data_IF_025297035722
#
_entry.id   IF_025297035722
#
_cell.length_a   1.000
_cell.length_b   1.000
_cell.length_c   1.000
_cell.angle_alpha   90.00
_cell.angle_beta   90.00
_cell.angle_gamma   90.00
#
_symmetry.space_group_name_H-M   'P 1'
#
loop_
_entity.id
_entity.type
_entity.pdbx_description
1 polymer ?
#
# COMPACT_ATOMS: atom_id res chain seq x y z
N UNK A 1 -15.55 21.70 19.03
CA UNK A 1 -16.43 22.05 17.91
C UNK A 1 -15.37 20.86 16.61
N UNK A 2 -15.61 20.23 16.26
CA UNK A 2 -14.84 19.16 15.36
C UNK A 2 -13.61 19.88 14.47
N UNK A 3 -12.30 20.07 14.34
CA UNK A 3 -12.00 20.78 13.24
C UNK A 3 -11.34 19.49 12.05
N UNK A 4 -12.20 19.22 11.86
CA UNK A 4 -11.65 18.17 10.65
C UNK A 4 -12.13 19.18 9.17
N UNK A 5 -10.95 19.22 8.56
CA UNK A 5 -11.40 19.99 7.81
C UNK A 5 -9.90 19.47 6.41
N UNK A 6 -10.73 19.67 5.24
CA UNK A 6 -10.20 18.42 3.86
C UNK A 6 -10.47 18.38 2.60
N UNK A 7 -9.75 18.53 1.42
CA UNK A 7 -10.38 18.24 0.00
C UNK A 7 -10.36 16.63 0.17
N UNK A 8 -11.40 15.68 -0.44
CA UNK A 8 -11.14 14.38 -1.01
C UNK A 8 -11.03 14.65 -2.47
N UNK A 9 -9.85 13.82 -3.06
CA UNK A 9 -9.71 14.17 -4.13
C UNK A 9 -9.93 12.59 -4.76
N UNK A 10 -10.11 12.82 -6.17
CA UNK A 10 -10.39 11.40 -6.52
C UNK A 10 -9.65 11.55 -8.24
N UNK A 11 -9.13 10.61 -9.38
CA UNK A 11 -8.69 11.00 -10.58
C UNK A 11 -9.58 10.17 -11.70
N UNK A 12 -9.96 9.60 -12.41
CA UNK A 12 -10.70 8.67 -13.20
C UNK A 12 -9.45 9.56 -14.81
N UNK A 13 -8.72 7.71 -14.90
CA UNK A 13 -7.36 7.97 -16.37
C UNK A 13 -8.19 7.34 -17.51
N UNK A 14 -8.60 7.65 -18.58
CA UNK A 14 -8.26 6.87 -19.96
C UNK A 14 -7.59 5.82 -20.20
N UNK A 15 -6.47 5.93 -19.66
CA UNK A 15 -5.54 4.45 -20.36
C UNK A 15 -4.64 3.97 -18.93
N UNK A 16 -4.08 3.01 -18.85
CA UNK A 16 -3.24 2.71 -17.74
C UNK A 16 -2.40 3.50 -17.82
N UNK A 17 -2.02 4.53 -18.17
CA UNK A 17 -0.90 5.25 -18.37
C UNK A 17 -1.44 6.78 -17.41
N UNK A 18 -1.07 7.10 -16.20
CA UNK A 18 -1.63 7.99 -15.52
C UNK A 18 -1.34 9.58 -16.35
N UNK A 19 -0.76 9.58 -16.68
CA UNK A 19 -0.78 11.28 -17.41
C UNK A 19 -1.69 10.99 -18.88
N UNK A 20 -3.18 10.38 -17.95
CA UNK A 20 -4.40 10.57 -19.33
C UNK A 20 -5.61 11.02 -18.44
N UNK A 21 -5.18 11.70 -17.62
CA UNK A 21 -6.90 11.84 -16.76
C UNK A 21 -7.70 12.47 -17.49
N UNK A 22 -9.24 11.73 -17.47
CA UNK A 22 -10.08 12.24 -17.91
C UNK A 22 -11.38 12.48 -17.43
N UNK A 23 -11.31 12.68 -15.50
CA UNK A 23 -12.06 13.38 -14.82
C UNK A 23 -11.29 13.46 -13.39
N UNK A 24 -12.22 14.95 -12.47
CA UNK A 24 -11.66 14.96 -11.57
C UNK A 24 -12.49 15.05 -10.94
N UNK A 25 -12.39 14.28 -9.52
CA UNK A 25 -13.71 14.70 -8.21
C UNK A 25 -12.94 15.64 -7.28
N UNK A 26 -13.83 16.40 -6.60
CA UNK A 26 -13.49 17.17 -5.30
C UNK A 26 -14.34 17.50 -4.43
N UNK A 27 -14.42 16.95 -3.38
CA UNK A 27 -15.01 16.88 -1.85
C UNK A 27 -14.72 17.47 -0.92
N UNK A 28 -15.18 18.91 -0.39
CA UNK A 28 -14.91 19.55 0.41
C UNK A 28 -15.65 19.30 1.94
N UNK A 29 -14.83 19.40 3.12
CA UNK A 29 -14.87 18.94 4.08
C UNK A 29 -14.50 20.29 4.76
N UNK A 30 -15.60 20.97 5.67
CA UNK A 30 -15.43 21.65 7.15
C UNK A 30 -15.77 21.78 7.98
N UNK A 31 -14.90 21.64 9.40
CA UNK A 31 -15.59 21.25 10.96
C UNK A 31 -16.92 20.12 10.85
N UNK A 32 -15.93 19.08 10.20
CA UNK A 32 -16.61 17.48 10.34
C UNK A 32 -18.01 17.51 9.45
N UNK A 33 -18.17 18.22 7.90
CA UNK A 33 -19.30 18.48 7.29
C UNK A 33 -18.87 18.91 5.90
N UNK A 34 -19.30 17.52 5.27
CA UNK A 34 -19.21 18.29 3.67
C UNK A 34 -20.27 19.06 3.18
N UNK A 35 -19.67 20.20 2.58
CA UNK A 35 -20.08 21.51 2.47
C UNK A 35 -20.16 21.70 1.08
N UNK A 36 -19.35 21.20 0.12
CA UNK A 36 -19.41 21.06 -1.73
C UNK A 36 -18.84 19.93 -1.79
N UNK A 37 -19.12 19.27 -3.23
CA UNK A 37 -18.74 18.87 -3.85
C UNK A 37 -19.08 19.12 -5.52
N UNK A 38 -18.14 19.01 -6.40
CA UNK A 38 -17.90 19.41 -7.29
C UNK A 38 -17.24 17.86 -8.46
N UNK A 39 -17.39 17.88 -9.72
CA UNK A 39 -16.62 16.67 -10.62
C UNK A 39 -16.01 17.64 -11.61
N UNK A 40 -15.16 17.47 -12.95
CA UNK A 40 -15.61 17.91 -14.42
C UNK A 40 -14.60 16.81 -15.00
N UNK A 41 -14.65 17.18 -16.72
CA UNK A 41 -13.95 16.35 -17.37
C UNK A 41 -12.64 16.93 -17.38
N UNK A 42 -11.51 16.09 -18.13
CA UNK A 42 -9.86 16.42 -18.42
C UNK A 42 -10.59 16.10 -20.02
N UNK A 43 -9.93 16.29 -21.05
CA UNK A 43 -9.64 16.04 -22.11
C UNK A 43 -8.30 15.64 -22.05
N UNK A 44 -7.99 14.18 -21.60
CA UNK A 44 -6.70 13.42 -22.16
C UNK A 44 -6.15 13.87 -23.16
N UNK A 45 -4.73 13.43 -22.97
CA UNK A 45 -3.88 13.62 -24.42
C UNK A 45 -4.37 12.77 -25.60
N UNK A 46 -4.31 13.26 -26.95
CA UNK A 46 -4.78 12.69 -28.01
C UNK A 46 -6.65 11.94 -27.95
N UNK A 47 -7.26 12.68 -26.58
CA UNK A 47 -8.50 11.77 -26.35
C UNK A 47 -8.60 10.64 -26.57
N UNK A 48 -7.36 9.70 -26.53
CA UNK A 48 -7.20 8.29 -26.39
C UNK A 48 -7.58 7.73 -24.68
N UNK A 49 -8.76 6.65 -24.89
CA UNK A 49 -9.01 6.15 -24.29
C UNK A 49 -8.49 3.98 -24.09
N UNK A 50 -8.29 3.99 -23.51
CA UNK A 50 -8.50 1.99 -23.28
C UNK A 50 -10.16 1.50 -22.65
N UNK A 51 -10.44 0.43 -23.39
CA UNK A 51 -11.52 -0.63 -23.24
C UNK A 51 -11.57 -1.10 -22.09
N UNK A 52 -11.04 -1.37 -21.58
CA UNK A 52 -10.45 -1.76 -19.97
C UNK A 52 -11.01 -0.50 -19.19
N UNK A 53 -10.93 0.67 -18.90
CA UNK A 53 -10.90 1.99 -18.26
C UNK A 53 -12.02 2.34 -18.49
N UNK A 54 -12.81 2.71 -20.03
CA UNK A 54 -13.82 2.53 -20.20
C UNK A 54 -14.93 1.89 -19.59
N UNK A 55 -14.52 0.64 -19.76
CA UNK A 55 -15.53 -0.16 -19.06
C UNK A 55 -15.77 -0.03 -17.17
N UNK A 56 -14.89 0.93 -16.25
CA UNK A 56 -14.84 0.88 -15.22
C UNK A 56 -15.62 1.95 -14.84
N UNK A 57 -15.36 3.04 -15.35
CA UNK A 57 -16.12 4.36 -15.03
C UNK A 57 -16.68 4.96 -16.10
N UNK A 58 -17.04 4.37 -17.48
CA UNK A 58 -18.10 4.50 -17.85
C UNK A 58 -17.76 5.95 -18.95
N UNK A 59 -16.39 6.68 -18.73
CA UNK A 59 -16.34 8.04 -19.57
C UNK A 59 -15.77 7.85 -20.83
N UNK A 60 -16.31 7.66 -22.32
CA UNK A 60 -16.02 7.85 -23.28
C UNK A 60 -15.15 8.96 -24.01
N UNK A 61 -14.48 8.75 -24.90
CA UNK A 61 -13.70 9.69 -25.93
C UNK A 61 -14.74 11.05 -26.26
N UNK A 62 -16.11 10.43 -26.58
CA UNK A 62 -17.54 11.36 -26.37
C UNK A 62 -17.78 12.63 -25.64
N UNK A 63 -17.51 12.10 -24.20
CA UNK A 63 -17.72 12.66 -23.12
C UNK A 63 -16.69 13.77 -22.74
N UNK A 64 -15.53 13.53 -23.06
CA UNK A 64 -14.40 14.49 -23.33
C UNK A 64 -13.60 15.64 -24.04
N UNK A 65 -14.23 15.45 -25.59
CA UNK A 65 -14.08 15.60 -26.62
C UNK A 65 -14.04 17.54 -26.87
N UNK A 66 -15.01 17.99 -26.18
CA UNK A 66 -14.72 18.77 -25.91
C UNK A 66 -14.44 19.93 -24.11
N UNK A 67 -14.39 19.08 -23.57
CA UNK A 67 -12.92 19.06 -22.12
C UNK A 67 -12.13 19.93 -22.14
N UNK A 68 -12.14 20.94 -21.32
CA UNK A 68 -10.14 21.58 -21.07
C UNK A 68 -9.40 20.54 -21.44
N UNK A 69 -7.76 20.66 -21.49
CA UNK A 69 -6.49 19.58 -21.48
C UNK A 69 -6.71 19.55 -19.97
N UNK A 70 -5.50 18.55 -19.39
CA UNK A 70 -5.10 19.23 -17.96
C UNK A 70 -4.44 20.32 -17.98
N UNK A 71 -3.80 20.60 -18.77
CA UNK A 71 -2.49 21.79 -18.61
C UNK A 71 -3.47 23.41 -18.54
N UNK A 72 -4.83 23.35 -19.33
CA UNK A 72 -5.81 24.46 -19.06
C UNK A 72 -6.82 24.72 -17.95
N UNK A 73 -6.81 23.53 -17.14
CA UNK A 73 -7.56 23.36 -15.83
C UNK A 73 -6.36 23.25 -14.74
N UNK A 74 -5.19 23.69 -15.06
CA UNK A 74 -4.08 23.18 -13.81
C UNK A 74 -4.41 24.52 -13.05
N UNK A 75 -4.51 25.35 -13.87
CA UNK A 75 -4.23 27.06 -12.67
C UNK A 75 -5.42 27.17 -11.65
N UNK A 76 -6.56 26.88 -12.25
CA UNK A 76 -7.74 25.99 -11.45
C UNK A 76 -7.70 25.33 -10.28
N UNK A 77 -7.21 24.09 -10.68
CA UNK A 77 -6.84 22.73 -9.92
C UNK A 77 -5.87 23.18 -8.59
N UNK A 78 -4.96 23.34 -8.90
CA UNK A 78 -3.49 23.67 -8.30
C UNK A 78 -4.13 24.61 -7.21
N UNK A 79 -5.04 25.53 -7.50
CA UNK A 79 -5.20 26.94 -6.13
C UNK A 79 -6.67 26.37 -5.52
N UNK A 80 -7.49 25.26 -6.11
CA UNK A 80 -8.19 24.71 -5.05
C UNK A 80 -7.47 23.67 -4.56
N UNK A 81 -6.56 23.67 -4.48
CA UNK A 81 -5.77 22.17 -3.46
C UNK A 81 -4.24 23.07 -2.95
N UNK A 82 -4.62 23.87 -2.95
CA UNK A 82 -3.44 24.97 -1.95
C UNK A 82 -3.44 24.90 -0.67
N UNK A 83 -2.20 24.73 -0.13
CA UNK A 83 -2.72 24.90 1.38
C UNK A 83 -3.31 24.07 1.97
N UNK A 84 -4.17 23.31 1.27
CA UNK A 84 -5.00 22.10 2.19
C UNK A 84 -4.74 21.10 1.99
N UNK A 85 -5.68 20.44 3.02
CA UNK A 85 -5.16 18.85 3.38
C UNK A 85 -6.20 18.20 2.44
N UNK A 86 -5.42 17.37 1.67
CA UNK A 86 -5.81 16.71 0.48
C UNK A 86 -6.11 15.07 1.08
N UNK A 87 -6.79 14.44 0.95
CA UNK A 87 -7.41 13.15 0.87
C UNK A 87 -7.75 12.21 -0.12
N UNK A 88 -6.82 11.56 -0.65
CA UNK A 88 -7.40 10.41 -1.92
C UNK A 88 -7.51 8.79 -1.14
N UNK A 89 -8.27 7.78 -1.52
CA UNK A 89 -8.55 6.83 -1.47
C UNK A 89 -7.32 6.18 -2.33
N UNK A 90 -6.34 5.21 -1.81
CA UNK A 90 -5.41 4.77 -2.54
C UNK A 90 -4.65 6.10 -3.25
N UNK A 91 -4.29 6.94 -2.14
CA UNK A 91 -3.57 8.33 -2.54
C UNK A 91 -1.74 8.05 -3.49
N UNK A 92 -1.22 7.08 -3.47
CA UNK A 92 -0.32 7.00 -4.77
C UNK A 92 -0.80 6.84 -5.87
N UNK A 93 -2.11 6.39 -6.50
CA UNK A 93 -2.85 6.65 -8.05
C UNK A 93 -2.96 7.89 -8.02
N UNK A 94 -3.99 8.84 -7.52
CA UNK A 94 -3.99 9.92 -7.64
C UNK A 94 -2.80 10.87 -7.76
N UNK A 95 -2.11 10.98 -6.60
CA UNK A 95 -0.66 11.34 -6.31
C UNK A 95 0.34 11.39 -7.85
N UNK A 96 0.56 10.39 -8.22
CA UNK A 96 1.11 9.31 -9.52
C UNK A 96 0.29 10.29 -10.63
N UNK A 97 -0.97 10.40 -10.98
CA UNK A 97 -1.73 11.39 -11.79
C UNK A 97 -1.08 12.61 -11.96
N UNK A 98 -1.06 13.61 -10.60
CA UNK A 98 -0.53 14.65 -10.67
C UNK A 98 0.57 14.67 -11.19
N UNK A 99 1.25 14.05 -10.90
CA UNK A 99 3.45 14.14 -11.04
C UNK A 99 3.25 13.72 -12.40
N UNK A 100 2.72 12.68 -13.00
CA UNK A 100 2.94 11.98 -14.52
C UNK A 100 2.53 13.53 -15.31
N UNK A 101 1.30 13.88 -15.21
CA UNK A 101 0.60 15.03 -15.74
C UNK A 101 1.46 16.28 -15.64
N UNK A 102 1.74 16.52 -14.81
CA UNK A 102 2.36 17.87 -13.99
C UNK A 102 3.80 17.58 -15.31
N UNK A 103 4.64 16.35 -14.99
CA UNK A 103 6.15 16.13 -16.28
C UNK A 103 5.59 16.34 -17.38
N UNK A 104 4.57 15.78 -17.62
CA UNK A 104 4.19 15.47 -19.00
C UNK A 104 3.76 16.62 -20.02
N UNK A 105 3.32 17.66 -18.78
CA UNK A 105 2.73 19.23 -19.54
C UNK A 105 3.62 20.53 -19.18
N UNK A 106 4.94 19.52 -18.43
CA UNK A 106 6.24 21.18 -18.16
C UNK A 106 5.34 22.09 -17.35
N UNK A 107 4.38 21.29 -15.66
CA UNK A 107 4.11 22.39 -15.22
C UNK A 107 4.52 22.07 -14.03
N UNK A 108 4.40 23.05 -12.98
CA UNK A 108 5.00 23.57 -11.81
C UNK A 108 4.22 22.50 -10.83
N UNK A 109 4.59 21.82 -10.14
CA UNK A 109 3.89 20.83 -8.66
C UNK A 109 3.29 21.79 -7.81
N UNK A 110 2.18 21.43 -7.41
CA UNK A 110 0.98 22.09 -6.58
C UNK A 110 1.65 21.86 -4.94
N UNK A 111 1.00 22.72 -4.22
CA UNK A 111 1.27 23.11 -2.90
C UNK A 111 0.11 22.39 -1.64
N UNK A 112 1.06 21.20 -1.59
CA UNK A 112 -0.84 20.63 -0.30
C UNK A 112 0.38 19.57 0.32
N UNK A 113 -0.60 19.09 1.44
CA UNK A 113 -0.16 18.08 2.30
C UNK A 113 -1.07 17.02 2.01
N UNK A 114 -1.06 15.99 2.20
CA UNK A 114 -2.42 14.71 1.61
C UNK A 114 -1.99 13.34 2.37
N UNK A 115 -3.10 12.51 2.45
CA UNK A 115 -3.17 11.23 3.65
C UNK A 115 -3.65 10.23 2.54
N UNK A 116 -3.55 8.56 2.84
CA UNK A 116 -4.01 7.80 2.16
C UNK A 116 -5.14 7.43 3.04
N UNK A 117 -6.56 7.22 2.30
CA UNK A 117 -7.56 6.74 3.40
C UNK A 117 -7.68 5.16 3.31
N UNK A 118 -7.04 4.47 2.16
CA UNK A 118 -6.69 2.81 2.02
C UNK A 118 -5.95 3.00 3.32
N UNK A 119 -5.02 3.44 3.36
CA UNK A 119 -3.61 3.17 4.08
C UNK A 119 -3.71 3.34 5.49
N UNK A 120 -4.81 4.15 5.74
CA UNK A 120 -5.22 4.60 7.82
C UNK A 120 -5.97 3.44 7.96
N UNK A 121 -7.31 3.15 6.96
CA UNK A 121 -8.37 1.91 7.02
C UNK A 121 -7.91 0.75 7.62
N UNK A 122 -7.14 0.30 7.24
CA UNK A 122 -5.95 -0.93 7.97
C UNK A 122 -5.62 -1.00 9.05
N UNK A 123 -4.96 0.09 9.88
CA UNK A 123 -5.14 0.49 10.81
C UNK A 123 -6.44 1.21 12.01
N UNK A 124 -7.35 1.38 11.62
CA UNK A 124 -8.31 1.99 11.99
C UNK A 124 -9.29 0.61 12.55
N UNK A 125 -9.55 -0.09 11.34
CA UNK A 125 -10.43 -1.24 11.10
C UNK A 125 -9.39 -2.72 10.85
N UNK A 126 -8.42 -3.01 11.45
CA UNK A 126 -7.66 -4.27 11.21
C UNK A 126 -8.79 -5.31 10.74
N UNK A 127 -8.43 -6.48 10.30
CA UNK A 127 -9.20 -7.96 9.61
C UNK A 127 -9.66 -7.82 8.70
N UNK A 128 -9.98 -6.67 7.90
CA UNK A 128 -10.68 -6.73 6.93
C UNK A 128 -10.34 -7.45 5.70
N UNK A 129 -11.00 -8.35 4.63
CA UNK A 129 -10.11 -8.33 3.77
C UNK A 129 -10.28 -8.11 2.51
N UNK A 130 -10.76 -6.86 2.29
CA UNK A 130 -10.17 -5.89 1.48
C UNK A 130 -10.42 -4.11 1.85
N UNK A 131 -9.32 -3.36 1.24
CA UNK A 131 -9.61 -1.95 1.97
C UNK A 131 -9.77 -1.30 0.48
N UNK A 132 -10.39 -1.94 -0.52
CA UNK A 132 -11.09 -0.94 -1.38
C UNK A 132 -12.18 0.32 -1.42
N UNK A 133 -12.49 0.83 -1.36
CA UNK A 133 -13.43 1.87 -1.19
C UNK A 133 -14.70 1.67 -0.76
N UNK A 134 -15.28 0.83 -2.34
CA UNK A 134 -16.44 -0.09 -1.66
C UNK A 134 -16.55 -0.93 -0.73
N UNK A 135 -15.74 -2.17 -0.31
CA UNK A 135 -15.63 -2.73 0.80
C UNK A 135 -15.78 -2.30 2.44
N UNK A 136 -14.82 -0.84 1.98
CA UNK A 136 -14.85 -0.19 3.71
C UNK A 136 -15.88 0.89 3.83
N UNK A 137 -16.32 1.59 2.82
CA UNK A 137 -17.79 2.02 2.75
C UNK A 137 -19.10 1.25 3.42
N UNK A 138 -18.79 0.01 3.24
CA UNK A 138 -19.93 -1.05 2.62
C UNK A 138 -19.80 -1.25 5.46
N UNK A 139 -18.61 -1.31 5.59
CA UNK A 139 -18.19 -2.01 6.77
C UNK A 139 -19.04 -0.68 7.79
N UNK A 140 -19.04 0.57 7.57
CA UNK A 140 -19.27 1.79 8.14
C UNK A 140 -20.87 2.48 7.67
N UNK A 141 -21.43 1.04 7.25
CA UNK A 141 -22.88 1.57 6.11
C UNK A 141 -22.86 3.04 5.34
N UNK A 142 -21.84 3.05 4.69
CA UNK A 142 -22.06 4.61 3.66
C UNK A 142 -22.22 3.83 2.63
N UNK A 143 -23.50 4.73 2.08
CA UNK A 143 -24.36 3.99 0.30
C UNK A 143 -22.89 4.30 0.07
N UNK A 144 -23.05 3.48 -1.57
CA UNK A 144 -21.94 2.98 -3.06
C UNK A 144 -22.51 3.04 -3.94
N UNK A 145 -23.71 3.48 -4.25
CA UNK A 145 -24.54 3.27 -5.59
C UNK A 145 -23.87 4.43 -6.19
N UNK A 146 -23.51 3.72 -7.79
CA UNK A 146 -22.72 4.85 -8.69
C UNK A 146 -21.21 4.74 -8.47
N UNK A 147 -21.01 4.22 -7.78
CA UNK A 147 -19.15 4.83 -7.40
C UNK A 147 -18.62 4.18 -8.79
N UNK A 148 -17.24 4.61 -8.93
CA UNK A 148 -16.78 4.89 -10.19
C UNK A 148 -16.92 6.30 -11.19
N UNK A 149 -17.50 7.45 -10.32
CA UNK A 149 -17.49 8.77 -10.71
C UNK A 149 -17.13 9.59 -9.61
N UNK A 150 -15.90 10.37 -10.31
CA UNK A 150 -15.40 11.26 -9.68
C UNK A 150 -16.09 12.08 -8.40
N UNK A 151 -16.95 12.44 -8.09
CA UNK A 151 -18.20 12.94 -7.49
C UNK A 151 -18.29 12.60 -6.26
N UNK A 152 -18.65 11.05 -6.62
CA UNK A 152 -19.60 9.80 -6.38
C UNK A 152 -18.03 9.48 -4.98
N UNK A 153 -17.18 8.94 -5.91
CA UNK A 153 -16.38 8.82 -5.37
C UNK A 153 -15.36 9.63 -3.96
N UNK A 154 -15.22 10.71 -4.36
CA UNK A 154 -15.28 11.52 -3.24
C UNK A 154 -15.96 11.97 -2.26
N UNK A 155 -17.20 11.97 -2.28
CA UNK A 155 -17.84 12.35 -1.44
C UNK A 155 -17.95 10.54 -0.76
N UNK A 156 -17.75 9.70 -0.80
CA UNK A 156 -17.51 8.06 -0.17
C UNK A 156 -16.39 8.69 0.22
N UNK A 157 -15.59 8.95 0.08
CA UNK A 157 -14.46 8.99 0.90
C UNK A 157 -14.04 9.72 1.58
N UNK A 158 -14.92 11.03 1.19
CA UNK A 158 -15.04 11.63 2.57
C UNK A 158 -15.49 11.67 3.57
N UNK A 159 -17.19 10.72 3.38
CA UNK A 159 -17.64 10.13 4.50
C UNK A 159 -17.00 9.15 5.32
N UNK A 160 -16.39 8.25 4.53
CA UNK A 160 -15.09 7.32 5.12
C UNK A 160 -13.85 8.23 6.30
N UNK A 161 -13.60 9.25 5.34
CA UNK A 161 -12.09 9.71 6.73
C UNK A 161 -13.28 10.59 7.94
N UNK A 162 -14.27 10.85 7.60
CA UNK A 162 -15.46 11.35 8.68
C UNK A 162 -15.79 9.73 9.87
N UNK A 163 -15.99 8.80 8.94
CA UNK A 163 -15.91 7.63 9.84
C UNK A 163 -14.39 7.24 10.63
N UNK A 164 -13.45 7.15 9.77
CA UNK A 164 -12.42 6.74 10.19
C UNK A 164 -11.75 7.50 11.57
N UNK A 165 -12.04 9.27 11.33
CA UNK A 165 -11.65 9.84 12.72
C UNK A 165 -12.46 9.34 14.08
N UNK A 166 -14.37 9.14 13.37
CA UNK A 166 -15.29 8.90 14.97
C UNK A 166 -14.52 7.22 15.68
N UNK A 167 -14.37 6.59 14.57
CA UNK A 167 -13.90 4.90 15.20
C UNK A 167 -12.89 5.29 15.69
N UNK A 168 -11.48 6.00 15.19
CA UNK A 168 -10.42 6.38 15.87
C UNK A 168 -10.39 7.25 17.13
N UNK A 169 -11.68 7.88 18.12
CA UNK A 169 -11.85 8.63 18.47
C UNK A 169 -11.01 10.02 18.75
N UNK A 170 -10.54 10.59 17.11
CA UNK A 170 -9.54 12.05 17.23
C UNK A 170 -11.01 13.12 16.17
N UNK A 171 -10.68 14.36 16.75
CA UNK A 171 -11.44 15.49 15.99
C UNK A 171 -10.61 16.17 15.12
N UNK A 172 -9.10 16.11 14.73
CA UNK A 172 -8.49 16.54 13.64
C UNK A 172 -7.80 15.06 12.56
N UNK A 173 -7.67 15.53 11.09
CA UNK A 173 -6.72 14.62 10.68
C UNK A 173 -5.36 14.73 10.88
N UNK A 174 -4.74 15.77 11.80
CA UNK A 174 -3.56 15.45 12.04
C UNK A 174 -3.06 14.92 13.58
N UNK A 175 -4.33 14.53 14.16
CA UNK A 175 -4.53 13.25 15.14
C UNK A 175 -4.83 12.22 14.87
N UNK A 176 -5.36 12.35 13.92
CA UNK A 176 -5.47 10.58 12.93
C UNK A 176 -4.17 10.33 12.81
N UNK A 177 -3.36 11.17 11.63
CA UNK A 177 -2.30 10.75 11.61
C UNK A 177 -1.20 10.07 12.62
N UNK A 178 -1.23 11.36 13.43
CA UNK A 178 -0.17 10.83 14.39
C UNK A 178 -0.44 9.93 15.26
N UNK A 179 -2.03 9.31 15.47
CA UNK A 179 -2.15 8.17 16.36
C UNK A 179 -1.76 6.84 15.31
N UNK A 180 -1.65 6.40 14.29
CA UNK A 180 -1.27 5.75 13.47
C UNK A 180 -0.23 5.77 12.71
N UNK A 181 1.24 6.60 13.59
CA UNK A 181 2.32 6.57 13.26
C UNK A 181 2.53 7.07 11.60
N UNK A 182 1.94 7.95 11.05
CA UNK A 182 1.59 8.24 9.84
C UNK A 182 2.76 9.41 9.65
N UNK A 183 3.51 9.37 9.13
CA UNK A 183 3.72 11.26 8.01
C UNK A 183 2.85 11.99 6.88
N UNK A 184 2.21 12.90 6.51
CA UNK A 184 1.44 13.26 5.89
C UNK A 184 2.67 13.25 4.33
N UNK A 185 2.03 13.23 3.48
CA UNK A 185 2.45 13.08 1.93
C UNK A 185 2.31 14.52 1.78
N UNK A 186 3.74 15.05 0.82
CA UNK A 186 3.48 16.62 0.04
C UNK A 186 4.05 16.61 -0.63
N UNK A 187 3.29 17.57 -1.57
CA UNK A 187 4.11 18.31 -2.80
C UNK A 187 4.35 19.80 -2.12
N UNK A 188 5.30 20.23 -1.94
CA UNK A 188 6.34 21.49 -1.31
C UNK A 188 7.42 21.73 -2.00
N UNK A 189 7.55 23.30 -2.40
CA UNK A 189 9.06 23.33 -2.98
C UNK A 189 9.29 22.78 -4.23
N UNK A 190 8.40 22.35 -4.92
CA UNK A 190 9.02 20.94 -6.39
C UNK A 190 9.28 20.22 -6.02
N UNK A 191 8.81 19.73 -4.83
CA UNK A 191 9.24 18.18 -4.35
C UNK A 191 8.11 16.97 -3.95
N UNK A 192 8.39 16.21 -3.83
CA UNK A 192 7.05 15.22 -4.06
C UNK A 192 7.57 14.23 -2.82
N UNK A 193 6.86 13.96 -1.96
CA UNK A 193 7.06 13.60 -0.75
C UNK A 193 6.02 12.39 -0.21
N UNK A 194 6.28 10.81 -0.36
CA UNK A 194 4.59 10.07 -0.40
C UNK A 194 4.15 10.30 1.33
N UNK A 195 2.74 9.70 1.21
CA UNK A 195 2.29 9.41 2.42
C UNK A 195 2.85 7.71 3.31
N UNK A 196 3.21 8.21 4.26
CA UNK A 196 4.03 6.59 4.71
C UNK A 196 4.13 6.75 5.89
N UNK A 197 4.07 5.76 6.65
CA UNK A 197 3.84 5.29 7.82
C UNK A 197 5.32 5.59 8.73
N UNK A 198 5.22 5.93 9.84
CA UNK A 198 6.98 6.24 9.85
C UNK A 198 7.28 4.87 10.81
N UNK A 199 7.64 4.35 10.24
CA UNK A 199 8.51 2.70 10.06
C UNK A 199 9.43 3.23 11.41
N UNK A 200 9.28 3.02 12.92
CA UNK A 200 9.87 3.07 13.51
C UNK A 200 11.07 1.79 12.95
N UNK A 201 12.29 2.11 12.92
CA UNK A 201 13.44 1.49 12.28
C UNK A 201 13.47 0.34 12.95
N UNK A 202 12.91 -0.21 14.55
CA UNK A 202 12.64 -1.27 15.34
C UNK A 202 11.71 -2.29 14.96
N UNK A 203 10.99 -2.16 13.40
CA UNK A 203 10.51 -3.16 12.89
C UNK A 203 11.54 -3.96 12.37
N UNK A 204 12.86 -3.90 11.42
CA UNK A 204 13.92 -4.38 11.76
C UNK A 204 14.43 -4.75 12.65
N UNK A 205 14.13 -3.75 14.02
CA UNK A 205 14.70 -3.72 15.26
C UNK A 205 13.69 -5.01 15.82
N UNK A 206 12.31 -5.24 15.56
CA UNK A 206 11.65 -6.64 16.33
C UNK A 206 11.57 -7.65 15.30
N UNK A 207 12.14 -7.68 14.08
CA UNK A 207 12.35 -9.15 13.71
C UNK A 207 13.80 -9.77 13.92
N UNK A 208 14.52 -8.79 14.40
CA UNK A 208 15.59 -8.93 14.79
C UNK A 208 15.91 -9.20 16.69
N UNK A 209 15.45 -8.30 17.03
CA UNK A 209 14.90 -8.71 18.26
C UNK A 209 13.71 -9.93 18.78
N UNK A 210 12.72 -10.15 17.81
CA UNK A 210 12.41 -11.49 17.72
C UNK A 210 13.40 -13.03 18.07
N UNK A 211 14.33 -12.48 16.72
CA UNK A 211 15.42 -13.84 16.37
C UNK A 211 16.15 -14.11 17.56
N UNK A 212 16.87 -12.44 18.30
CA UNK A 212 17.47 -12.42 19.46
C UNK A 212 16.80 -12.47 19.98
N UNK A 213 15.87 -12.86 20.68
CA UNK A 213 15.37 -13.30 22.11
C UNK A 213 14.17 -14.22 22.13
N UNK A 214 14.55 -15.29 20.76
CA UNK A 214 13.56 -16.45 20.54
C UNK A 214 14.38 -17.66 21.44
N UNK A 215 14.04 -18.45 22.49
CA UNK A 215 14.76 -19.18 22.93
C UNK A 215 14.16 -20.31 22.27
N UNK A 216 15.01 -21.31 21.04
CA UNK A 216 14.61 -22.60 21.02
C UNK A 216 15.42 -23.28 21.67
N UNK A 217 14.47 -24.49 22.17
CA UNK A 217 14.35 -25.65 22.62
C UNK A 217 15.44 -26.50 22.23
N UNK A 218 16.78 -26.42 22.75
CA UNK A 218 17.71 -27.82 21.70
C UNK A 218 17.05 -28.95 21.67
N UNK A 219 16.73 -29.44 22.53
CA UNK A 219 16.40 -30.94 22.22
C UNK A 219 15.23 -31.36 21.14
N UNK A 220 14.89 -30.07 20.40
CA UNK A 220 14.01 -30.09 19.45
C UNK A 220 14.75 -29.78 17.73
N UNK A 221 16.13 -29.57 18.09
CA UNK A 221 16.58 -29.85 17.03
C UNK A 221 16.76 -31.01 15.93
N UNK A 222 16.97 -30.71 15.13
CA UNK A 222 16.94 -31.78 13.83
C UNK A 222 17.70 -31.61 13.03
N UNK A 223 19.04 -32.30 13.14
CA UNK A 223 20.52 -32.36 12.40
C UNK A 223 20.49 -32.85 11.49
N UNK A 224 19.20 -33.81 10.84
CA UNK A 224 19.31 -34.07 9.35
C UNK A 224 17.83 -33.62 8.61
N UNK A 225 17.67 -32.33 9.43
CA UNK A 225 16.83 -31.30 8.74
C UNK A 225 17.84 -30.54 7.50
N UNK A 226 17.67 -30.16 6.13
CA UNK A 226 18.43 -29.42 5.53
C UNK A 226 18.58 -27.83 5.60
N UNK A 227 17.93 -27.50 6.32
CA UNK A 227 18.12 -26.24 7.25
C UNK A 227 18.76 -26.24 8.29
N UNK A 228 18.74 -27.36 8.89
CA UNK A 228 19.78 -27.30 10.35
C UNK A 228 21.04 -26.33 10.14
N UNK A 229 21.19 -25.58 11.17
CA UNK A 229 22.35 -24.79 11.08
C UNK A 229 22.94 -23.93 9.74
N UNK A 230 21.79 -23.71 8.79
CA UNK A 230 21.66 -23.10 7.19
C UNK A 230 20.97 -21.74 8.12
N UNK A 231 21.00 -20.40 7.17
CA UNK A 231 20.78 -19.19 7.19
C UNK A 231 19.59 -19.05 6.14
N UNK A 232 17.91 -19.14 6.43
CA UNK A 232 17.47 -18.92 5.80
C UNK A 232 16.68 -17.19 5.99
N UNK A 233 16.26 -16.88 4.31
CA UNK A 233 15.24 -15.45 4.93
C UNK A 233 14.49 -15.65 3.81
N UNK A 234 13.10 -15.24 3.87
CA UNK A 234 11.99 -14.73 3.26
C UNK A 234 11.59 -13.63 2.90
N UNK A 235 10.88 -13.74 1.70
CA UNK A 235 10.34 -13.24 0.93
C UNK A 235 9.11 -12.85 -0.07
N UNK A 236 8.41 -11.68 0.03
CA UNK A 236 7.27 -11.71 -0.74
C UNK A 236 5.44 -12.48 0.87
N UNK A 237 5.01 -12.42 0.37
CA UNK A 237 3.51 -12.87 0.76
C UNK A 237 3.54 -14.31 1.12
N UNK A 238 3.52 -14.33 2.44
CA UNK A 238 3.92 -16.34 2.99
C UNK A 238 2.41 -16.70 2.76
N UNK A 239 1.69 -17.90 3.21
CA UNK A 239 0.94 -18.65 3.88
C UNK A 239 0.53 -18.16 5.20
N UNK A 240 1.42 -18.21 5.85
CA UNK A 240 2.03 -18.40 7.13
C UNK A 240 2.49 -17.37 7.49
N UNK A 241 2.17 -16.12 8.16
CA UNK A 241 2.95 -15.29 9.20
C UNK A 241 4.12 -15.40 8.85
N UNK A 242 5.44 -14.87 8.56
CA UNK A 242 6.90 -14.55 8.69
C UNK A 242 7.55 -15.13 9.56
N UNK A 243 6.93 -14.60 11.16
CA UNK A 243 6.92 -14.98 12.28
C UNK A 243 7.75 -16.28 12.85
N UNK A 244 6.27 -17.03 12.59
CA UNK A 244 6.01 -18.24 12.42
C UNK A 244 7.07 -19.53 11.27
N UNK A 245 7.40 -18.61 10.05
CA UNK A 245 8.06 -19.32 9.59
C UNK A 245 9.63 -19.59 10.20
N UNK A 246 9.91 -17.93 10.36
CA UNK A 246 11.24 -18.01 11.29
C UNK A 246 11.40 -19.14 12.24
N UNK A 247 10.15 -18.90 13.26
CA UNK A 247 9.89 -20.17 14.42
C UNK A 247 10.07 -21.58 13.77
N UNK A 248 9.71 -21.96 13.11
CA UNK A 248 10.17 -22.89 12.36
C UNK A 248 11.50 -23.35 12.23
N UNK A 249 11.86 -22.67 11.55
CA UNK A 249 13.61 -22.78 11.44
C UNK A 249 14.20 -22.64 12.36
N UNK A 250 13.78 -21.74 13.46
CA UNK A 250 14.72 -21.88 14.73
C UNK A 250 14.40 -22.87 15.69
N UNK A 251 13.33 -23.50 15.36
CA UNK A 251 12.84 -24.82 16.11
C UNK A 251 13.82 -26.43 16.02
N UNK A 252 14.43 -26.30 14.84
CA UNK A 252 14.85 -26.89 14.34
C UNK A 252 16.24 -27.01 14.21
N UNK A 253 17.21 -25.71 14.97
CA UNK A 253 18.31 -25.34 14.91
C UNK A 253 18.77 -24.63 14.10
N UNK A 254 18.54 -23.88 12.33
CA UNK A 254 18.30 -23.23 11.68
C UNK A 254 18.53 -21.95 12.15
N UNK A 255 18.97 -20.67 11.30
CA UNK A 255 19.11 -19.45 11.44
C UNK A 255 17.63 -18.83 10.56
N UNK A 256 18.07 -17.25 11.02
CA UNK A 256 17.05 -16.60 10.00
C UNK A 256 17.32 -14.94 10.11
N UNK A 257 17.18 -14.53 8.83
CA UNK A 257 17.17 -12.80 8.76
C UNK A 257 16.85 -12.06 8.11
N UNK A 258 16.69 -11.06 8.50
CA UNK A 258 15.20 -10.12 7.70
C UNK A 258 16.19 -9.72 5.96
N UNK A 259 17.19 -10.31 6.07
CA UNK A 259 18.35 -9.74 4.93
C UNK A 259 18.99 -10.85 3.91
N UNK A 260 19.06 -11.07 2.55
CA UNK A 260 19.88 -11.59 1.79
C UNK A 260 21.91 -11.28 2.10
N UNK A 261 22.37 -11.86 3.07
CA UNK A 261 23.78 -11.89 2.95
C UNK A 261 24.56 -12.56 2.21
N UNK A 262 26.26 -12.46 2.51
CA UNK A 262 26.66 -13.59 1.84
C UNK A 262 27.04 -15.14 2.66
N UNK A 263 26.22 -15.02 4.00
CA UNK A 263 25.74 -15.96 4.75
C UNK A 263 24.87 -17.03 4.84
N UNK A 264 24.25 -16.45 3.82
CA UNK A 264 22.16 -16.66 3.29
C UNK A 264 22.95 -18.04 2.43
N UNK A 265 22.18 -19.18 3.45
CA UNK A 265 22.20 -21.00 2.75
C UNK A 265 20.74 -20.44 1.61
N UNK A 266 19.47 -20.47 1.67
CA UNK A 266 18.15 -20.38 1.55
C UNK A 266 17.59 -18.65 1.28
N UNK A 267 16.66 -18.84 -0.06
CA UNK A 267 15.73 -17.61 0.08
C UNK A 267 14.77 -18.07 -0.21
N UNK A 268 13.85 -18.16 0.55
CA UNK A 268 12.18 -18.91 0.13
C UNK A 268 11.27 -17.65 0.20
N UNK A 269 10.47 -17.87 -1.19
CA UNK A 269 10.08 -16.97 -2.24
C UNK A 269 8.47 -17.37 -2.30
N UNK A 270 7.53 -16.38 -1.24
CA UNK A 270 6.10 -16.31 -1.25
C UNK A 270 5.51 -15.29 -2.52
N UNK A 271 4.24 -15.24 -2.50
CA UNK A 271 3.94 -14.69 -3.74
C UNK A 271 4.18 -13.40 -3.80
N UNK A 272 4.71 -13.10 -4.74
CA UNK A 272 4.78 -11.59 -5.01
C UNK A 272 3.77 -10.65 -5.02
N UNK A 273 3.68 -9.17 -4.52
CA UNK A 273 2.69 -8.25 -5.06
C UNK A 273 3.33 -7.57 -6.60
N UNK A 274 3.14 -7.95 -7.38
CA UNK A 274 3.07 -6.97 -8.98
C UNK A 274 3.44 -5.58 -8.48
N UNK A 275 2.53 -4.81 -7.84
CA UNK A 275 2.38 -3.73 -7.47
C UNK A 275 3.57 -2.51 -6.58
N UNK A 276 4.09 -4.16 -6.32
CA UNK A 276 5.40 -3.32 -4.86
C UNK A 276 6.77 -3.85 -5.82
N UNK A 277 7.12 -5.14 -6.59
CA UNK A 277 8.44 -5.23 -7.34
C UNK A 277 8.36 -5.00 -8.44
N UNK A 278 7.35 -4.07 -8.88
CA UNK A 278 8.25 -3.35 -10.50
C UNK A 278 7.36 -4.84 -11.83
N UNK A 279 7.78 -4.16 -12.68
CA UNK A 279 7.59 -4.51 -14.35
C UNK A 279 8.07 -6.17 -14.11
N UNK A 280 9.61 -6.82 -13.53
CA UNK A 280 10.03 -7.91 -13.59
C UNK A 280 9.69 -8.26 -12.41
N UNK A 281 8.60 -8.90 -11.71
CA UNK A 281 7.95 -9.20 -10.55
C UNK A 281 8.83 -9.32 -9.77
N UNK A 282 10.33 -8.84 -9.26
CA UNK A 282 11.01 -9.51 -8.76
C UNK A 282 11.19 -8.37 -6.98
N UNK A 283 11.18 -9.09 -6.07
CA UNK A 283 11.32 -7.86 -4.82
C UNK A 283 12.87 -8.10 -4.88
N UNK A 284 13.26 -6.68 -4.39
CA UNK A 284 15.00 -6.47 -4.04
C UNK A 284 15.95 -7.56 -3.10
N UNK A 285 14.92 -8.51 -2.31
CA UNK A 285 15.82 -10.13 -1.85
C UNK A 285 16.03 -10.71 -3.14
N UNK A 286 15.33 -10.64 -4.11
CA UNK A 286 14.98 -12.22 -4.85
C UNK A 286 16.53 -11.58 -6.51
N UNK A 287 16.47 -9.98 -6.88
CA UNK A 287 17.47 -9.49 -7.29
C UNK A 287 18.90 -9.60 -6.78
N UNK A 288 18.47 -9.27 -5.30
CA UNK A 288 20.03 -9.53 -4.62
C UNK A 288 20.59 -11.14 -4.79
N UNK A 289 19.56 -12.35 -4.20
CA UNK A 289 19.96 -13.28 -4.30
C UNK A 289 20.35 -13.42 -6.08
N UNK A 290 20.02 -13.31 -7.07
CA UNK A 290 20.26 -13.99 -8.09
C UNK A 290 21.56 -13.28 -8.42
N UNK A 291 21.72 -12.26 -8.22
CA UNK A 291 23.23 -11.22 -8.33
C UNK A 291 24.64 -12.63 -7.45
N UNK A 292 24.07 -12.19 -6.43
CA UNK A 292 24.97 -13.30 -5.53
C UNK A 292 25.42 -14.85 -6.47
N UNK A 293 24.01 -15.57 -6.86
CA UNK A 293 24.27 -16.78 -7.35
C UNK A 293 25.39 -16.54 -8.92
N UNK A 294 24.70 -15.92 -9.60
CA UNK A 294 25.75 -15.34 -10.56
C UNK A 294 27.43 -15.15 -10.49
N UNK A 295 27.16 -14.81 -9.29
CA UNK A 295 28.61 -14.14 -8.67
C UNK A 295 29.62 -15.80 -8.41
N UNK A 296 28.90 -16.96 -8.01
CA UNK A 296 28.80 -18.32 -7.67
C UNK A 296 28.86 -18.51 -6.03
N UNK A 297 28.27 -17.38 -5.73
CA UNK A 297 27.82 -17.65 -4.22
C UNK A 297 26.47 -19.03 -3.74
N UNK A 298 26.70 -19.82 -2.92
CA UNK A 298 26.24 -20.84 -2.65
C UNK A 298 24.48 -20.70 -1.98
N UNK A 299 23.73 -20.01 -2.45
CA UNK A 299 22.87 -19.66 -2.33
C UNK A 299 21.85 -20.29 -2.80
N UNK A 300 20.10 -20.88 -2.34
CA UNK A 300 19.30 -21.50 -3.12
C UNK A 300 18.22 -20.72 -2.83
N UNK A 301 17.36 -20.43 -4.13
CA UNK A 301 16.46 -19.42 -3.86
C UNK A 301 15.04 -21.04 -3.81
N UNK A 302 14.23 -20.68 -3.14
CA UNK A 302 12.83 -22.14 -2.73
C UNK A 302 11.56 -21.24 -3.01
N UNK A 303 10.86 -21.83 -3.62
CA UNK A 303 9.56 -21.92 -3.35
C UNK A 303 8.70 -21.79 -2.02
N UNK A 304 7.61 -20.99 -1.67
CA UNK A 304 6.97 -21.97 -0.20
C UNK A 304 6.69 -22.99 -0.10
N UNK A 305 6.30 -24.01 -1.37
CA UNK A 305 6.25 -24.99 -1.44
C UNK A 305 7.31 -26.12 -1.41
N UNK A 306 8.48 -25.58 -1.66
CA UNK A 306 9.52 -26.36 -1.46
C UNK A 306 9.80 -26.64 0.06
N UNK A 307 10.09 -25.42 0.26
CA UNK A 307 10.01 -24.69 2.04
C UNK A 307 9.53 -25.82 2.66
N UNK A 308 8.19 -25.70 2.55
CA UNK A 308 7.61 -26.85 3.30
C UNK A 308 8.18 -28.45 3.07
N UNK A 309 8.03 -28.60 1.56
CA UNK A 309 8.43 -30.31 1.31
C UNK A 309 9.91 -30.25 2.14
N UNK A 310 10.99 -29.31 2.24
CA UNK A 310 11.74 -30.16 3.44
C UNK A 310 12.14 -29.96 4.48
N UNK A 311 10.73 -28.66 4.84
CA UNK A 311 11.07 -29.21 6.53
C UNK A 311 10.12 -30.70 7.04
N UNK A 312 9.36 -31.30 6.07
CA UNK A 312 8.80 -32.14 6.50
C UNK A 312 8.06 -32.33 7.60
N UNK A 313 7.65 -33.70 7.91
CA UNK A 313 7.50 -33.60 9.67
C UNK A 313 7.58 -33.00 10.77
N UNK A 314 8.71 -32.14 10.72
CA UNK A 314 8.48 -30.48 11.79
C UNK A 314 7.39 -29.64 11.34
N UNK A 315 6.95 -29.43 10.36
CA UNK A 315 5.67 -28.75 9.96
C UNK A 315 4.92 -29.37 10.86
N UNK A 316 4.33 -30.28 11.06
CA UNK A 316 3.05 -30.89 12.31
C UNK A 316 3.62 -30.61 13.47
N UNK A 317 5.08 -30.41 14.10
CA UNK A 317 5.21 -30.44 15.25
C UNK A 317 5.28 -29.16 15.26
N UNK A 318 5.55 -28.07 14.89
CA UNK A 318 5.66 -26.54 14.87
C UNK A 318 4.07 -25.97 14.77
N UNK A 319 3.47 -26.77 14.12
CA UNK A 319 1.69 -26.43 14.16
C UNK A 319 1.36 -26.85 15.81
N UNK A 320 1.30 -27.84 16.02
CA UNK A 320 1.33 -28.18 17.30
C UNK A 320 1.75 -27.48 18.53
N UNK A 321 2.89 -26.89 18.38
CA UNK A 321 3.33 -25.86 19.68
C UNK A 321 2.44 -24.73 19.56
N UNK A 322 2.35 -24.23 17.91
CA UNK A 322 1.71 -22.62 18.33
C UNK A 322 0.02 -23.00 18.57
N UNK A 323 -0.73 -24.19 18.61
CA UNK A 323 -1.82 -24.68 19.33
C UNK A 323 -1.95 -24.02 20.86
N UNK A 324 -0.38 -24.90 21.70
CA UNK A 324 -0.13 -25.06 22.74
C UNK A 324 0.03 -23.92 23.49
N UNK A 325 0.58 -22.67 22.60
CA UNK A 325 0.53 -21.25 23.17
C UNK A 325 -0.45 -20.52 22.77
N UNK A 326 -1.52 -20.92 22.31
CA UNK A 326 -3.19 -20.04 22.24
C UNK A 326 -4.30 -20.29 23.27
N UNK A 327 -3.48 -22.14 23.80
CA UNK A 327 -4.59 -22.15 24.79
C UNK A 327 -3.69 -21.89 26.10
#
# INVERSE_FOLDING_TARGET
>A
MSSINFVALDFETATSNRASACEVGLTYVQNGKIVKSESWFIQPFMNKYDGMNISIHGITPEMTENAPSFAEQWGKLSKRLKGETVVAHYAPFDMGVIRDECERCNLPYPEFRFICSCALSRFVVPGMYSYGLEPICHYFGIDTENHHRGEVDTIMTAKLVLALCEEAQVDSIDYLVEKYNYCFGRFEDGCYSPFNHIRDYSSKTKLNKFVSEYEADESSFDNENPFFEKEVVFTGKMFLQRQELMRMVLDIGGRTKDSVTKTTDYLVVGQQDFRVVGQDGMSSKQKKAMQMIEKGEKLTILTEAEFFEMMGDNIAKSLVRMIDRII
#
